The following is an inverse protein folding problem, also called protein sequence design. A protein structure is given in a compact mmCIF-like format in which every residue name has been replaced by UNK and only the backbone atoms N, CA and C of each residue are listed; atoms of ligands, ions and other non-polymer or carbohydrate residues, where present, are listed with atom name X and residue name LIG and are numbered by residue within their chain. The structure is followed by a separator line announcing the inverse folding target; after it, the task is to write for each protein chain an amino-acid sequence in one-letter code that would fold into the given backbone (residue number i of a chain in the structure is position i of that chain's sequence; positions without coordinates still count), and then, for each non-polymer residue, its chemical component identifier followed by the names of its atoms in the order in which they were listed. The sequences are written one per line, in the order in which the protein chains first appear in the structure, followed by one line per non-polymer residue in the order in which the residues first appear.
data_IF_520695819353
#
_entry.id   IF_520695819353
#
_cell.length_a   1.000
_cell.length_b   1.000
_cell.length_c   1.000
_cell.angle_alpha   90.00
_cell.angle_beta   90.00
_cell.angle_gamma   90.00
#
_symmetry.space_group_name_H-M   'P 1'
#
loop_
_entity.id
_entity.type
_entity.pdbx_description
1 polymer ?
#
# COMPACT_ATOMS: atom_id res chain seq x y z
N UNK A 1 -6.99 10.55 0.69
CA UNK A 1 -7.01 9.66 1.50
C UNK A 1 -5.72 8.66 1.39
N UNK A 2 -5.37 8.08 2.29
CA UNK A 2 -4.43 7.34 2.65
C UNK A 2 -4.58 5.76 2.68
N UNK A 3 -4.68 4.42 2.26
CA UNK A 3 -4.92 3.47 2.79
C UNK A 3 -3.46 2.69 2.99
N UNK A 4 -2.76 2.14 4.32
CA UNK A 4 -1.78 1.62 4.64
C UNK A 4 -2.12 0.05 4.92
N UNK A 5 -1.11 -0.89 3.67
CA UNK A 5 -1.08 -1.88 3.99
C UNK A 5 -0.06 -2.54 5.34
N UNK A 6 -0.91 -3.14 6.10
CA UNK A 6 -0.65 -3.48 7.81
C UNK A 6 -0.12 -4.79 8.00
N UNK A 7 -1.06 -5.79 6.90
CA UNK A 7 -1.48 -7.18 7.21
C UNK A 7 -0.61 -8.24 7.19
N UNK A 8 0.60 -8.10 6.56
CA UNK A 8 1.63 -9.04 6.31
C UNK A 8 2.22 -9.75 7.02
N UNK A 9 2.60 -10.89 7.16
CA UNK A 9 3.08 -12.03 8.32
C UNK A 9 4.76 -11.25 8.65
N UNK A 10 5.41 -10.73 8.03
CA UNK A 10 6.98 -10.50 7.77
C UNK A 10 7.84 -11.98 8.01
N UNK A 11 7.63 -12.92 7.67
CA UNK A 11 8.22 -13.92 7.91
C UNK A 11 9.58 -14.08 7.75
N UNK A 12 9.99 -12.64 6.85
CA UNK A 12 11.51 -12.42 6.73
C UNK A 12 12.16 -12.12 8.25
N UNK A 13 11.92 -11.27 8.59
CA UNK A 13 12.38 -11.05 10.24
C UNK A 13 11.88 -12.12 11.21
N UNK A 14 11.99 -13.07 10.79
CA UNK A 14 11.73 -14.49 11.95
C UNK A 14 11.06 -14.07 13.16
N UNK A 15 12.48 -13.88 14.20
CA UNK A 15 11.96 -14.19 15.75
C UNK A 15 11.16 -12.83 16.10
N UNK A 16 11.45 -11.87 15.35
CA UNK A 16 10.56 -10.60 15.18
C UNK A 16 9.37 -10.22 15.12
N UNK A 17 8.86 -10.87 13.93
CA UNK A 17 7.42 -10.85 14.03
C UNK A 17 6.95 -12.19 14.10
N UNK A 18 7.30 -13.45 14.82
CA UNK A 18 6.89 -14.51 15.38
C UNK A 18 5.49 -14.32 16.47
N UNK A 19 5.09 -13.39 17.10
CA UNK A 19 4.38 -13.09 18.21
C UNK A 19 3.79 -11.08 17.50
N UNK A 20 4.11 -10.76 16.58
CA UNK A 20 3.77 -9.37 16.18
C UNK A 20 3.95 -9.20 14.75
N UNK A 21 2.78 -8.35 14.31
CA UNK A 21 2.76 -7.90 12.78
C UNK A 21 4.20 -7.14 12.82
N UNK A 22 4.62 -7.16 11.55
CA UNK A 22 5.80 -6.63 10.67
C UNK A 22 5.29 -5.02 10.97
N UNK A 23 4.72 -4.37 11.15
CA UNK A 23 4.42 -3.25 10.99
C UNK A 23 4.72 -2.28 13.15
N UNK A 24 4.17 -3.50 13.60
CA UNK A 24 4.25 -2.88 15.19
C UNK A 24 5.78 -3.49 15.87
N UNK A 25 6.81 -4.11 14.77
CA UNK A 25 8.08 -4.24 15.44
C UNK A 25 8.81 -2.97 15.65
N UNK A 26 9.52 -3.40 17.13
CA UNK A 26 9.81 -1.81 17.67
C UNK A 26 11.21 -1.60 16.76
N UNK A 27 11.43 -0.07 16.22
CA UNK A 27 12.50 0.50 15.86
C UNK A 27 13.20 1.92 16.63
N UNK A 28 14.51 1.84 16.83
CA UNK A 28 14.72 2.77 17.86
C UNK A 28 14.62 3.00 19.08
N UNK A 29 14.14 1.93 19.57
CA UNK A 29 14.36 1.84 20.91
C UNK A 29 12.50 2.48 21.60
N UNK A 30 12.22 3.54 20.48
CA UNK A 30 10.66 4.22 20.96
C UNK A 30 9.64 4.13 19.75
N UNK A 31 10.58 4.02 18.66
CA UNK A 31 9.22 4.24 17.84
C UNK A 31 8.88 2.32 16.98
N UNK A 32 7.74 2.34 16.29
CA UNK A 32 7.60 1.06 15.39
C UNK A 32 7.80 1.88 14.06
N UNK A 33 7.68 0.37 13.63
CA UNK A 33 7.91 0.97 11.80
C UNK A 33 6.70 1.60 11.67
N UNK A 34 5.07 1.08 11.58
CA UNK A 34 3.83 1.96 11.27
C UNK A 34 4.09 3.48 11.80
N UNK A 35 5.05 3.73 12.82
CA UNK A 35 5.23 5.12 12.90
C UNK A 35 5.75 5.82 11.76
N UNK A 36 6.81 5.60 11.14
CA UNK A 36 6.84 6.35 9.74
C UNK A 36 5.86 6.58 8.96
N UNK A 37 5.25 5.76 8.07
CA UNK A 37 4.32 5.76 7.23
C UNK A 37 2.68 6.75 7.49
N UNK A 38 2.71 6.48 9.04
CA UNK A 38 1.37 7.82 9.54
C UNK A 38 2.06 9.17 9.84
N UNK A 39 3.41 8.94 10.21
CA UNK A 39 3.99 10.66 9.85
C UNK A 39 4.03 11.34 8.78
N UNK A 40 4.71 10.54 8.07
CA UNK A 40 5.01 10.91 6.37
C UNK A 40 3.31 11.38 5.54
N UNK A 41 2.03 10.51 6.33
CA UNK A 41 1.05 11.08 5.99
C UNK A 41 0.66 12.74 6.20
N UNK A 42 0.44 12.82 7.65
CA UNK A 42 0.33 13.38 8.39
C UNK A 42 1.86 15.02 7.96
N UNK A 43 2.66 14.63 7.86
CA UNK A 43 3.80 15.68 7.42
C UNK A 43 3.71 16.54 5.89
N UNK A 44 2.87 15.38 5.25
CA UNK A 44 2.11 15.29 3.66
C UNK A 44 0.78 16.13 3.41
N UNK A 45 0.13 15.93 4.49
CA UNK A 45 -1.06 17.06 4.32
C UNK A 45 -2.21 16.04 4.23
N UNK A 46 -2.04 14.56 4.52
CA UNK A 46 -2.67 13.37 4.69
C UNK A 46 -3.38 13.06 5.79
N UNK A 47 -4.41 13.81 5.96
CA UNK A 47 -5.40 13.55 7.59
C UNK A 47 -5.95 12.55 7.21
N UNK A 48 -6.57 11.53 6.36
CA UNK A 48 -7.97 10.62 6.36
C UNK A 48 -6.80 9.32 6.02
N UNK A 49 -6.67 8.45 6.96
CA UNK A 49 -6.09 7.11 6.90
C UNK A 49 -6.33 5.64 7.10
N UNK A 50 -6.89 4.78 6.28
CA UNK A 50 -7.34 3.53 6.36
C UNK A 50 -6.24 2.62 6.70
N UNK A 51 -5.89 1.97 7.91
CA UNK A 51 -4.80 1.19 8.22
C UNK A 51 -5.53 -0.60 8.17
N UNK A 52 -5.48 -1.28 6.87
CA UNK A 52 -5.49 -2.72 6.78
C UNK A 52 -4.89 -3.42 7.74
N UNK A 53 -5.36 -4.38 8.33
CA UNK A 53 -4.66 -5.08 9.41
C UNK A 53 -5.35 -6.33 8.85
N UNK A 54 -4.36 -7.64 9.35
CA UNK A 54 -4.54 -9.05 9.29
C UNK A 54 -4.41 -9.86 10.11
N UNK A 55 -2.70 -10.02 9.99
CA UNK A 55 -1.90 -10.88 11.06
C UNK A 55 -1.36 -10.03 12.13
N UNK A 56 -2.28 -10.54 13.13
CA UNK A 56 -1.41 -10.39 14.87
C UNK A 56 -1.87 -9.19 15.21
N UNK A 57 -3.11 -8.78 14.93
CA UNK A 57 -3.34 -7.07 15.10
C UNK A 57 -3.10 -6.57 16.42
N UNK A 58 -3.44 -7.10 17.59
CA UNK A 58 -3.83 -6.52 18.82
C UNK A 58 -3.05 -5.66 19.05
N UNK A 59 -1.70 -5.95 18.85
CA UNK A 59 -0.35 -4.94 19.63
C UNK A 59 -0.74 -4.06 18.51
N UNK A 60 -0.59 -3.91 17.12
CA UNK A 60 -0.33 -2.79 16.32
C UNK A 60 -1.79 -2.06 16.36
N UNK A 61 -2.74 -2.53 16.87
CA UNK A 61 -3.86 -1.62 16.93
C UNK A 61 -3.73 -1.30 18.01
N UNK A 62 -3.35 -2.06 19.28
CA UNK A 62 -3.28 -1.04 20.58
C UNK A 62 -2.42 0.21 20.80
N UNK A 63 -1.16 0.29 19.50
CA UNK A 63 0.25 1.17 19.50
C UNK A 63 -0.91 2.38 18.64
N UNK A 64 -1.67 2.08 17.63
CA UNK A 64 -1.89 3.23 16.78
C UNK A 64 -3.47 4.00 17.53
N UNK A 65 -4.40 3.20 18.31
CA UNK A 65 -4.99 3.86 19.31
C UNK A 65 -6.07 4.82 18.03
N UNK A 66 -6.48 5.74 18.50
CA UNK A 66 -7.10 6.62 17.87
C UNK A 66 -6.21 7.82 17.32
N UNK A 67 -5.32 7.50 16.58
CA UNK A 67 -4.14 8.75 16.35
C UNK A 67 -3.74 9.25 16.78
N UNK A 68 -3.94 9.66 18.40
CA UNK A 68 -3.72 10.80 18.88
C UNK A 68 -1.74 11.58 18.45
N UNK A 69 -0.78 10.51 18.52
CA UNK A 69 0.29 10.53 18.21
C UNK A 69 1.09 11.44 17.36
N UNK A 70 -0.13 11.19 16.14
CA UNK A 70 -0.11 11.89 14.63
C UNK A 70 -0.80 12.98 14.40
N UNK A 71 -1.61 13.09 15.47
CA UNK A 71 -2.72 14.80 14.84
C UNK A 71 -4.04 13.84 14.06
N UNK A 72 -4.34 12.11 14.15
CA UNK A 72 -5.26 11.62 13.80
C UNK A 72 -6.45 11.16 14.17
N UNK A 73 -6.44 11.92 15.52
CA UNK A 73 -7.76 11.99 16.90
C UNK A 73 -8.88 12.62 15.86
N UNK A 74 -9.26 12.51 14.64
CA UNK A 74 -10.26 13.92 14.12
C UNK A 74 -11.63 13.13 14.16
N UNK A 75 -12.89 14.22 14.22
CA UNK A 75 -14.03 13.62 14.24
C UNK A 75 -14.44 13.59 12.69
N UNK A 76 -13.74 14.24 11.92
CA UNK A 76 -13.93 13.93 10.21
C UNK A 76 -12.17 13.23 9.64
N UNK A 77 -12.25 12.19 9.15
CA UNK A 77 -11.05 11.96 8.73
C UNK A 77 -10.22 11.19 9.89
N UNK A 78 -9.06 11.37 10.04
CA UNK A 78 -8.43 10.73 10.96
C UNK A 78 -7.97 9.03 10.78
N UNK A 79 -7.66 8.73 11.83
CA UNK A 79 -6.71 7.06 11.20
C UNK A 79 -7.89 6.22 11.78
N UNK A 80 -8.52 5.36 10.99
CA UNK A 80 -9.52 3.77 11.00
C UNK A 80 -8.88 2.55 11.24
N UNK A 81 -8.53 1.81 11.85
CA UNK A 81 -8.50 0.57 11.55
C UNK A 81 -9.17 -0.61 10.96
N UNK A 82 -9.04 -0.78 9.69
CA UNK A 82 -9.61 -1.70 8.98
C UNK A 82 -9.72 -3.21 8.82
N UNK A 83 -9.94 -4.11 10.03
CA UNK A 83 -9.66 -5.14 9.73
C UNK A 83 -10.27 -6.14 8.60
N UNK A 84 -10.06 -7.52 8.01
CA UNK A 84 -11.01 -7.88 7.11
C UNK A 84 -12.06 -8.33 7.94
N UNK A 85 -13.52 -8.58 7.37
CA UNK A 85 -14.68 -8.18 7.73
C UNK A 85 -15.56 -9.50 7.29
N UNK A 86 -16.44 -9.99 7.77
CA UNK A 86 -17.42 -11.08 7.53
C UNK A 86 -18.61 -10.07 6.25
N UNK A 87 -18.53 -10.40 5.15
CA UNK A 87 -19.85 -10.01 3.93
C UNK A 87 -20.93 -10.48 4.09
N UNK A 88 -21.56 -11.50 4.43
CA UNK A 88 -22.70 -12.44 4.40
C UNK A 88 -21.47 -13.67 4.98
N UNK A 89 -21.95 -15.16 4.63
CA UNK A 89 -21.71 -16.26 5.24
C UNK A 89 -20.11 -16.73 4.82
N UNK A 90 -19.88 -15.88 3.57
CA UNK A 90 -17.93 -16.17 3.30
C UNK A 90 -17.61 -15.31 3.77
N UNK A 91 -16.68 -15.47 5.17
CA UNK A 91 -15.57 -14.35 5.70
C UNK A 91 -14.38 -14.60 4.94
N UNK A 92 -13.86 -13.60 4.50
CA UNK A 92 -12.60 -13.98 3.28
C UNK A 92 -11.26 -12.75 4.18
N UNK A 93 -10.54 -13.36 4.46
CA UNK A 93 -9.25 -13.35 4.37
C UNK A 93 -8.81 -12.15 3.43
N UNK A 94 -7.60 -11.14 3.37
CA UNK A 94 -6.97 -10.16 2.53
C UNK A 94 -6.70 -11.10 1.86
N UNK A 95 -6.80 -11.69 0.18
CA UNK A 95 -6.19 -12.85 -0.19
C UNK A 95 -4.68 -11.97 -1.14
N UNK A 96 -4.93 -10.82 -1.53
CA UNK A 96 -3.92 -9.82 -2.19
C UNK A 96 -4.20 -8.56 -1.41
N UNK A 97 -3.16 -8.02 -2.19
CA UNK A 97 -2.92 -6.69 -1.86
C UNK A 97 -3.87 -5.34 -2.55
N UNK A 98 -4.50 -5.71 -3.87
CA UNK A 98 -5.29 -5.51 -4.25
C UNK A 98 -6.82 -5.29 -3.56
N UNK A 99 -6.96 -6.94 -3.34
CA UNK A 99 -8.10 -7.34 -2.90
C UNK A 99 -8.38 -6.48 -1.14
N UNK A 100 -7.37 -6.15 -0.55
CA UNK A 100 -7.60 -5.59 0.73
C UNK A 100 -8.19 -4.27 0.35
N UNK A 101 -7.42 -3.64 -0.02
CA UNK A 101 -7.99 -2.30 -1.07
C UNK A 101 -9.46 -2.43 -1.54
N UNK A 102 -9.78 -3.34 -2.42
CA UNK A 102 -11.15 -3.45 -2.80
C UNK A 102 -12.69 -3.99 -1.65
N UNK A 103 -12.12 -5.06 -1.15
CA UNK A 103 -12.59 -4.57 0.45
C UNK A 103 -13.46 -3.77 1.33
N UNK A 104 -12.24 -2.50 1.32
CA UNK A 104 -12.60 -1.42 1.81
C UNK A 104 -13.21 -0.06 1.12
N UNK A 105 -13.47 -0.81 -0.30
CA UNK A 105 -14.02 0.36 -1.20
C UNK A 105 -15.26 1.47 -0.75
N UNK A 106 -15.95 0.93 0.72
CA UNK A 106 -16.92 1.59 0.59
C UNK A 106 -16.65 2.96 1.63
N UNK A 107 -14.97 2.21 2.49
CA UNK A 107 -14.81 3.25 3.17
C UNK A 107 -13.91 4.78 2.20
N UNK A 108 -13.42 4.09 1.63
CA UNK A 108 -13.17 5.01 0.35
C UNK A 108 -13.80 5.45 -0.19
N UNK A 109 -15.20 5.38 -0.28
CA UNK A 109 -16.27 6.26 -1.00
C UNK A 109 -16.61 7.06 -0.03
N UNK A 110 -16.85 6.68 0.82
CA UNK A 110 -17.61 7.96 2.50
C UNK A 110 -16.91 8.89 2.42
N UNK A 111 -15.51 9.32 1.38
CA UNK A 111 -15.24 10.66 1.66
C UNK A 111 -14.77 10.86 0.31
N UNK A 112 -14.85 10.28 -0.58
CA UNK A 112 -15.09 10.75 -2.17
C UNK A 112 -13.84 11.41 -2.79
N UNK A 113 -12.65 10.64 -2.38
CA UNK A 113 -11.25 11.24 -2.60
C UNK A 113 -10.88 11.64 -3.95
N UNK A 114 -10.47 12.62 -4.25
CA UNK A 114 -9.88 12.88 -5.60
C UNK A 114 -8.64 11.88 -5.83
N UNK A 115 -7.77 11.25 -5.53
CA UNK A 115 -6.63 10.21 -5.14
C UNK A 115 -6.40 9.71 -3.58
N UNK A 116 -5.92 8.25 -3.83
CA UNK A 116 -5.66 7.19 -3.01
C UNK A 116 -4.23 7.01 -2.98
N UNK A 117 -3.83 7.65 -1.74
CA UNK A 117 -2.33 6.74 -1.88
C UNK A 117 -2.15 5.45 -1.15
N UNK A 118 -1.84 4.44 -2.08
CA UNK A 118 -1.43 3.48 -1.21
C UNK A 118 -0.25 2.93 -0.44
N UNK A 119 -0.20 3.06 0.75
CA UNK A 119 1.38 2.43 1.45
C UNK A 119 1.78 1.48 1.82
N UNK A 120 2.83 0.57 1.85
CA UNK A 120 3.29 -0.31 2.69
C UNK A 120 3.59 0.01 3.97
N UNK A 121 2.88 -0.67 5.29
CA UNK A 121 2.98 -0.26 6.44
C UNK A 121 4.34 -0.84 7.16
N UNK A 122 5.39 -1.22 6.60
CA UNK A 122 6.47 -1.82 6.66
C UNK A 122 7.59 -1.24 6.52
N UNK A 123 7.78 -0.46 5.56
CA UNK A 123 8.84 0.15 5.41
C UNK A 123 9.14 1.57 6.44
N UNK A 124 10.45 2.15 6.02
CA UNK A 124 10.66 3.12 7.14
C UNK A 124 11.53 3.85 6.10
N UNK A 125 10.90 5.03 5.86
CA UNK A 125 11.28 6.37 4.67
C UNK A 125 10.92 7.63 5.83
N UNK A 126 11.42 8.75 4.78
CA UNK A 126 10.97 9.71 5.00
C UNK A 126 10.67 10.54 3.66
N UNK A 127 9.30 10.43 3.14
CA UNK A 127 8.50 11.30 2.08
C UNK A 127 7.80 11.92 1.85
N UNK A 128 7.81 12.96 1.11
CA UNK A 128 6.54 13.87 1.56
C UNK A 128 6.12 13.53 0.11
N UNK A 129 4.56 13.31 0.34
CA UNK A 129 3.83 13.39 -1.17
C UNK A 129 3.16 14.34 -1.73
N UNK A 130 3.46 14.29 -2.91
CA UNK A 130 2.90 15.38 -3.93
C UNK A 130 2.39 14.90 -5.25
N UNK A 131 0.99 15.29 -5.42
CA UNK A 131 0.33 15.40 -6.69
C UNK A 131 1.32 15.90 -7.96
N UNK A 132 1.58 14.57 -8.41
CA UNK A 132 2.18 14.82 -9.87
C UNK A 132 0.91 14.99 -10.83
N UNK A 133 1.28 16.00 -11.93
CA UNK A 133 0.33 16.65 -12.61
C UNK A 133 -0.06 15.74 -14.05
N UNK A 134 -1.72 15.22 -14.04
CA UNK A 134 -2.05 14.39 -15.37
C UNK A 134 -1.41 13.22 -15.24
N UNK A 135 -0.58 12.38 -14.33
CA UNK A 135 -1.06 11.12 -13.99
C UNK A 135 -2.11 10.41 -13.73
N UNK A 136 -2.25 9.22 -14.50
CA UNK A 136 -3.32 8.37 -13.71
C UNK A 136 -3.13 7.46 -12.31
N UNK A 137 -1.48 7.40 -12.53
CA UNK A 137 -1.18 5.82 -11.53
C UNK A 137 0.34 6.62 -10.99
N UNK A 138 0.67 6.69 -9.91
CA UNK A 138 2.48 7.41 -9.68
C UNK A 138 2.73 6.25 -8.83
N UNK A 139 4.01 6.14 -9.27
CA UNK A 139 4.58 4.72 -8.14
C UNK A 139 5.95 5.52 -7.98
N UNK A 140 5.95 5.12 -6.40
CA UNK A 140 7.38 5.60 -6.00
C UNK A 140 8.22 4.49 -6.49
N UNK A 141 9.65 4.59 -6.39
CA UNK A 141 10.86 3.74 -7.01
C UNK A 141 11.76 4.50 -6.37
N UNK A 142 12.71 3.42 -6.06
CA UNK A 142 14.07 3.53 -5.49
C UNK A 142 15.26 2.85 -6.57
N UNK A 143 16.80 3.12 -6.94
CA UNK A 143 17.57 2.00 -7.56
C UNK A 143 18.31 1.61 -6.49
N UNK A 144 18.01 -0.04 -6.73
CA UNK A 144 19.01 -0.93 -6.14
C UNK A 144 19.90 -1.56 -6.41
N UNK A 145 20.60 -2.05 -5.75
CA UNK A 145 22.11 -3.15 -6.81
C UNK A 145 21.20 -3.78 -7.26
N UNK A 146 21.45 -4.02 -8.74
CA UNK A 146 21.07 -5.09 -9.84
C UNK A 146 20.89 -6.76 -9.20
N UNK A 147 21.58 -6.83 -7.81
CA UNK A 147 21.61 -8.07 -7.37
C UNK A 147 20.37 -8.20 -6.55
N UNK A 148 19.67 -7.36 -6.13
CA UNK A 148 18.77 -7.21 -5.22
C UNK A 148 17.26 -6.75 -5.93
N UNK A 149 17.63 -6.56 -6.97
CA UNK A 149 16.47 -6.53 -8.11
C UNK A 149 15.75 -7.42 -8.07
N UNK A 150 16.18 -9.02 -8.30
CA UNK A 150 15.57 -10.09 -7.90
C UNK A 150 14.32 -9.72 -7.40
N UNK A 151 14.22 -9.81 -6.27
CA UNK A 151 13.69 -9.20 -5.25
C UNK A 151 12.37 -8.37 -4.86
N UNK A 152 12.66 -7.25 -5.94
CA UNK A 152 11.58 -6.51 -6.37
C UNK A 152 10.48 -6.43 -7.18
N UNK A 153 9.32 -5.48 -7.28
CA UNK A 153 8.63 -5.57 -8.54
C UNK A 153 9.46 -4.43 -9.06
N UNK A 154 10.29 -4.65 -10.31
CA UNK A 154 10.95 -3.53 -11.02
C UNK A 154 10.32 -2.94 -12.08
N UNK A 155 10.51 -1.55 -12.30
CA UNK A 155 10.34 -0.79 -13.50
C UNK A 155 10.92 -0.41 -14.46
N UNK A 156 10.77 -0.71 -15.48
CA UNK A 156 11.42 0.10 -16.79
C UNK A 156 10.33 1.38 -17.15
N UNK A 157 11.20 2.32 -17.59
CA UNK A 157 10.40 3.55 -17.83
C UNK A 157 11.71 4.42 -19.00
N UNK A 158 10.74 4.65 -19.54
CA UNK A 158 11.19 5.90 -20.84
C UNK A 158 11.73 6.85 -20.24
N UNK A 159 13.04 8.02 -21.24
CA UNK A 159 13.31 9.22 -20.92
C UNK A 159 12.26 9.98 -20.41
N UNK A 160 11.25 9.58 -20.24
CA UNK A 160 9.95 10.79 -19.34
C UNK A 160 9.91 10.35 -18.23
N UNK A 161 10.60 9.48 -17.59
CA UNK A 161 10.04 9.04 -16.25
C UNK A 161 8.63 7.92 -16.34
N UNK A 162 8.20 7.52 -17.48
CA UNK A 162 6.99 6.53 -18.02
C UNK A 162 7.19 5.46 -18.10
N UNK A 163 6.51 4.62 -17.00
CA UNK A 163 6.48 3.26 -16.94
C UNK A 163 6.06 2.87 -18.08
N UNK A 164 6.79 2.47 -18.98
CA UNK A 164 6.60 1.30 -20.41
C UNK A 164 6.67 -0.45 -19.76
N UNK A 165 7.31 -0.71 -18.96
CA UNK A 165 7.16 -1.86 -18.73
C UNK A 165 7.48 -2.51 -17.26
N UNK A 166 6.57 -3.41 -16.51
CA UNK A 166 7.18 -3.97 -15.27
C UNK A 166 7.52 -5.44 -15.15
N UNK A 167 8.20 -5.54 -14.46
CA UNK A 167 8.82 -6.99 -13.66
C UNK A 167 7.97 -7.60 -12.30
N UNK A 168 7.53 -8.16 -12.26
CA UNK A 168 7.70 -9.16 -10.80
C UNK A 168 8.75 -9.74 -10.61
N UNK A 169 9.86 -9.69 -9.38
CA UNK A 169 10.45 -10.57 -8.76
C UNK A 169 11.49 -10.97 -10.05
N UNK A 170 11.71 -10.48 -11.32
CA UNK A 170 12.21 -11.50 -12.29
C UNK A 170 13.97 -11.72 -11.80
N UNK A 171 14.02 -13.02 -12.57
CA UNK A 171 15.18 -13.92 -12.54
C UNK A 171 16.65 -12.63 -13.21
N UNK A 172 16.18 -12.16 -14.20
CA UNK A 172 17.03 -10.97 -14.79
C UNK A 172 16.94 -9.84 -15.06
N UNK A 173 16.43 -8.80 -14.11
CA UNK A 173 15.90 -7.35 -14.59
C UNK A 173 16.61 -6.72 -15.44
N UNK A 174 15.85 -6.05 -15.74
CA UNK A 174 16.07 -4.63 -17.22
C UNK A 174 16.52 -3.70 -16.45
N UNK A 175 16.34 -3.31 -15.25
CA UNK A 175 16.01 -2.20 -14.56
C UNK A 175 16.69 -2.64 -13.03
N UNK A 176 17.04 -1.59 -12.54
CA UNK A 176 17.52 -1.15 -10.98
C UNK A 176 16.30 -0.71 -10.54
N UNK A 177 14.95 -0.26 -10.87
CA UNK A 177 14.00 0.81 -10.60
C UNK A 177 12.98 0.14 -9.21
N UNK A 178 13.60 -0.20 -8.40
CA UNK A 178 12.94 -1.21 -7.63
C UNK A 178 11.52 -0.46 -7.30
N UNK A 179 9.61 -0.70 -7.20
CA UNK A 179 9.08 0.17 -6.22
C UNK A 179 9.15 -0.55 -4.97
N UNK A 180 8.76 1.08 -4.48
CA UNK A 180 8.40 0.79 -3.05
C UNK A 180 7.18 0.14 -2.31
N UNK A 181 5.97 -0.01 -3.33
CA UNK A 181 4.68 -0.57 -2.75
C UNK A 181 4.17 0.53 -2.48
N UNK A 182 4.42 2.03 -3.18
CA UNK A 182 3.38 2.85 -2.77
C UNK A 182 3.73 3.43 -4.02
N UNK A 183 2.39 3.86 -4.37
CA UNK A 183 1.12 4.16 -5.26
C UNK A 183 0.64 5.67 -5.21
N UNK A 184 -0.34 5.95 -6.09
CA UNK A 184 -0.71 7.72 -6.19
C UNK A 184 -1.46 7.28 -6.65
N UNK A 185 -3.09 7.10 -6.30
CA UNK A 185 -3.88 6.37 -8.04
C UNK A 185 -5.23 7.67 -8.05
N UNK A 186 -5.63 7.85 -9.61
CA UNK A 186 -6.62 8.63 -9.33
C UNK A 186 -7.82 7.55 -8.65
N UNK A 187 -8.59 8.09 -8.16
CA UNK A 187 -9.63 7.25 -7.22
C UNK A 187 -10.57 6.45 -8.15
N UNK A 188 -11.05 7.29 -9.13
CA UNK A 188 -11.89 6.82 -10.12
C UNK A 188 -11.39 5.81 -10.80
N UNK A 189 -10.50 5.73 -11.48
CA UNK A 189 -9.29 4.94 -12.14
C UNK A 189 -9.39 3.60 -11.17
N UNK A 190 -8.67 4.10 -9.79
CA UNK A 190 -8.62 2.80 -9.51
C UNK A 190 -9.52 2.03 -8.73
N UNK A 191 -11.04 2.53 -8.68
CA UNK A 191 -12.56 1.74 -8.52
C UNK A 191 -12.33 1.02 -9.49
N UNK A 192 -12.38 1.47 -10.45
CA UNK A 192 -12.96 1.20 -12.06
C UNK A 192 -11.48 -0.50 -11.99
N UNK A 193 -10.87 -0.06 -11.64
CA UNK A 193 -9.26 -1.63 -11.72
C UNK A 193 -9.54 -2.27 -11.06
N UNK A 194 -10.14 -1.92 -9.18
CA UNK A 194 -10.24 -3.44 -8.63
C UNK A 194 -11.55 -3.85 -8.52
N UNK A 195 -12.76 -2.93 -9.42
CA UNK A 195 -14.16 -3.95 -9.60
C UNK A 195 -14.23 -5.16 -10.61
N UNK A 196 -13.01 -4.58 -11.95
CA UNK A 196 -12.68 -5.31 -12.70
C UNK A 196 -11.63 -6.57 -12.43
N UNK A 197 -10.96 -6.48 -11.83
CA UNK A 197 -9.56 -7.63 -11.40
C UNK A 197 -10.47 -8.19 -10.41
N UNK A 198 -11.38 -8.20 -9.80
CA UNK A 198 -12.24 -9.03 -8.65
C UNK A 198 -12.91 -10.20 -9.71
N UNK A 199 -14.00 -9.40 -10.87
CA UNK A 199 -13.99 -10.60 -11.47
C UNK A 199 -13.45 -11.36 -12.17
N UNK A 200 -11.90 -11.35 -12.23
CA UNK A 200 -11.30 -12.11 -12.64
C UNK A 200 -10.89 -13.25 -11.85
N UNK A 201 -11.33 -14.42 -12.01
CA UNK A 201 -10.55 -15.65 -11.62
C UNK A 201 -9.44 -16.19 -11.62
N UNK A 202 -8.75 -15.41 -12.23
CA UNK A 202 -7.43 -15.75 -12.99
C UNK A 202 -6.52 -14.94 -11.94
N UNK A 203 -6.58 -13.68 -10.99
CA UNK A 203 -6.22 -13.08 -10.57
C UNK A 203 -5.73 -13.27 -9.10
N UNK A 204 -4.45 -12.99 -9.02
CA UNK A 204 -3.93 -13.19 -7.46
C UNK A 204 -4.41 -11.73 -6.30
N UNK A 205 -5.15 -10.92 -7.26
CA UNK A 205 -5.75 -9.58 -6.63
C UNK A 205 -4.60 -9.04 -6.17
N UNK A 206 -3.18 -8.59 -6.63
CA UNK A 206 -2.69 -7.88 -6.25
C UNK A 206 -1.74 -6.92 -7.16
N UNK A 207 -1.50 -5.75 -6.57
CA UNK A 207 -0.98 -4.55 -7.12
C UNK A 207 -0.01 -4.62 -8.23
N UNK A 208 1.11 -5.53 -7.99
CA UNK A 208 2.40 -5.90 -8.90
C UNK A 208 2.03 -6.90 -9.95
N UNK A 209 1.34 -8.07 -9.39
CA UNK A 209 0.94 -9.27 -10.13
C UNK A 209 0.15 -8.98 -11.13
N UNK A 210 -1.15 -8.01 -10.91
CA UNK A 210 -2.23 -8.00 -11.88
C UNK A 210 -3.11 -6.17 -12.00
N UNK A 211 -2.96 -5.68 -11.22
CA UNK A 211 -3.64 -4.16 -11.18
C UNK A 211 -2.81 -3.31 -12.55
N UNK A 212 -0.99 -3.04 -11.79
CA UNK A 212 0.11 -2.64 -12.47
C UNK A 212 0.43 -2.93 -13.87
N UNK A 213 0.57 -4.31 -14.45
CA UNK A 213 0.60 -4.68 -15.70
C UNK A 213 -0.70 -4.82 -16.36
N UNK A 214 -2.05 -4.66 -16.06
CA UNK A 214 -3.60 -4.50 -16.68
C UNK A 214 -3.06 -3.14 -17.14
N UNK A 215 -3.14 -2.49 -16.01
CA UNK A 215 -3.17 -0.17 -16.18
C UNK A 215 -2.07 -0.58 -17.58
N UNK A 216 -0.98 -0.94 -17.62
CA UNK A 216 -0.06 -0.68 -18.55
C UNK A 216 -0.54 -0.88 -20.01
N UNK A 217 -0.95 -2.24 -19.74
CA UNK A 217 -1.52 -2.90 -21.23
C UNK A 217 -3.09 -1.82 -21.85
N UNK A 218 -3.36 -1.78 -20.64
CA UNK A 218 -4.86 -0.38 -20.87
C UNK A 218 -4.17 0.85 -21.52
N UNK A 219 -3.14 0.86 -21.49
CA UNK A 219 -2.24 2.33 -22.46
C UNK A 219 -2.67 3.38 -20.77
N UNK A 220 -2.85 3.04 -19.92
CA UNK A 220 -2.59 4.09 -18.85
C UNK A 220 -1.54 4.92 -18.51
N UNK A 221 -1.52 6.13 -17.55
CA UNK A 221 -0.38 6.81 -17.76
C UNK A 221 -0.51 7.29 -16.23
#
# INVERSE_FOLDING_TARGET
IAMLLAGGQGSRLGVLTAKVAKPAVSFGGKYRIIDFPLSNCINSSVDTVGVLTQYQPLRLNTHIGIGIPWDLDRNIGGVTVLPPYEKNENSEWYTGTANAIYQNIEYMEGFNPEYVLILSGDHIYKLDFHKQNGSECTIAVMPVPMEEAKRFGIMITDENKRIVDFEEKPANPRSNLASMGIYIFNWKLLRKMLLADMKNQDSNHDFGKDIIPTMLNAGKR
#
